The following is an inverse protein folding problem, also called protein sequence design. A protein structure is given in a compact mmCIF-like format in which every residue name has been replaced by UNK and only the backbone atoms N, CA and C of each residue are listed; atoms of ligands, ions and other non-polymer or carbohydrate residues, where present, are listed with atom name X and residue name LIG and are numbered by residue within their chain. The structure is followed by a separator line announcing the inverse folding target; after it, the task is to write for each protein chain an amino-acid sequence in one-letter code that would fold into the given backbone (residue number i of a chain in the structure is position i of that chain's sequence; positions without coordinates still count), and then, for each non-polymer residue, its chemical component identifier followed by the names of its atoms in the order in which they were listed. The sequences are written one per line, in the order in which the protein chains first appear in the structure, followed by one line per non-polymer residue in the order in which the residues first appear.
data_IF_026363527956
#
_entry.id   IF_026363527956
#
_cell.length_a   1.000
_cell.length_b   1.000
_cell.length_c   1.000
_cell.angle_alpha   90.00
_cell.angle_beta   90.00
_cell.angle_gamma   90.00
#
_symmetry.space_group_name_H-M   'P 1'
#
loop_
_entity.id
_entity.type
_entity.pdbx_description
1 polymer ?
#
# COMPACT_ATOMS: atom_id res chain seq x y z
N UNK A 1 -20.41 -2.63 4.19
CA UNK A 1 -19.03 -3.04 5.07
C UNK A 1 -18.62 -1.98 4.62
N UNK A 2 -17.74 -1.30 6.14
CA UNK A 2 -17.03 -0.04 6.28
C UNK A 2 -15.67 -0.39 6.92
N UNK A 3 -14.82 -0.39 5.95
CA UNK A 3 -13.25 -0.65 6.06
C UNK A 3 -12.37 0.32 6.76
N UNK A 4 -12.25 0.15 7.86
CA UNK A 4 -10.99 0.37 8.70
C UNK A 4 -9.72 1.17 7.96
N UNK A 5 -10.09 2.51 8.22
CA UNK A 5 -8.76 3.48 7.61
C UNK A 5 -7.32 2.85 7.48
N UNK A 6 -7.04 2.35 9.51
CA UNK A 6 -5.93 1.93 9.52
C UNK A 6 -6.16 0.61 9.49
N UNK A 7 -5.03 -0.30 9.01
CA UNK A 7 -4.42 -1.42 9.43
C UNK A 7 -2.90 -2.02 9.38
N UNK A 8 -2.54 -2.58 10.49
CA UNK A 8 -1.12 -2.83 11.48
C UNK A 8 -0.56 -4.00 10.71
N UNK A 9 0.03 -4.16 9.57
CA UNK A 9 0.82 -5.73 8.70
C UNK A 9 1.91 -5.44 9.77
N UNK A 10 2.74 -6.64 10.04
CA UNK A 10 3.88 -6.65 10.61
C UNK A 10 4.24 -5.45 11.56
N UNK A 11 3.72 -4.96 12.43
CA UNK A 11 3.74 -4.09 13.07
C UNK A 11 3.83 -2.54 12.23
N UNK A 12 3.86 -2.14 11.29
CA UNK A 12 3.60 -1.36 10.48
C UNK A 12 2.35 -0.46 9.97
N UNK A 13 2.26 0.59 10.18
CA UNK A 13 1.05 1.10 9.96
C UNK A 13 0.65 1.40 8.18
N UNK A 14 -0.18 0.90 8.01
CA UNK A 14 -0.80 0.94 6.03
C UNK A 14 -2.07 1.60 6.62
N UNK A 15 -2.46 2.51 5.00
CA UNK A 15 -3.96 3.52 5.09
C UNK A 15 -4.72 2.65 4.04
N UNK A 16 -5.94 2.45 4.43
CA UNK A 16 -6.55 2.70 3.35
C UNK A 16 -7.07 3.53 2.06
N UNK A 17 -6.76 3.21 0.83
CA UNK A 17 -6.26 3.56 -0.26
C UNK A 17 -8.14 4.53 -0.40
N UNK A 18 -9.22 3.92 0.48
CA UNK A 18 -10.36 4.91 -0.29
C UNK A 18 -10.94 4.04 -0.91
N UNK A 19 -10.63 3.12 -1.81
CA UNK A 19 -11.12 2.15 -2.38
C UNK A 19 -11.77 1.00 -2.02
N UNK A 20 -12.91 0.31 -2.89
CA UNK A 20 -13.32 -1.11 -2.73
C UNK A 20 -13.04 -1.74 -4.38
N UNK A 21 -12.74 -2.84 -4.37
CA UNK A 21 -12.39 -2.95 -5.96
C UNK A 21 -13.22 -4.63 -5.81
N UNK A 22 -14.13 -4.46 -6.53
CA UNK A 22 -15.04 -6.35 -6.97
C UNK A 22 -14.38 -7.42 -7.15
N UNK A 23 -12.83 -7.48 -7.73
CA UNK A 23 -11.72 -8.45 -7.98
C UNK A 23 -10.72 -8.55 -7.65
N UNK A 24 -9.89 -9.30 -7.55
CA UNK A 24 -8.56 -9.61 -6.64
C UNK A 24 -7.81 -8.74 -8.32
N UNK A 25 -8.18 -9.03 -9.54
CA UNK A 25 -7.64 -8.39 -10.69
C UNK A 25 -7.03 -6.98 -10.79
N UNK A 26 -8.41 -6.48 -10.45
CA UNK A 26 -8.56 -4.87 -10.67
C UNK A 26 -7.69 -4.31 -8.91
N UNK A 27 -7.77 -5.16 -8.19
CA UNK A 27 -6.73 -4.40 -6.91
C UNK A 27 -5.64 -4.19 -7.01
N UNK A 28 -5.00 -5.07 -7.84
CA UNK A 28 -3.69 -5.95 -8.18
C UNK A 28 -3.02 -4.82 -9.41
N UNK A 29 -3.78 -5.10 -10.19
CA UNK A 29 -3.68 -3.64 -11.41
C UNK A 29 -3.46 -2.14 -10.61
N UNK A 30 -4.27 -1.75 -9.60
CA UNK A 30 -4.05 -0.76 -8.98
C UNK A 30 -2.55 -0.56 -7.98
N UNK A 31 -2.81 -1.68 -7.36
CA UNK A 31 -1.17 -1.96 -6.35
C UNK A 31 -0.05 -1.73 -7.14
N UNK A 32 0.17 -2.10 -8.72
CA UNK A 32 1.08 -2.11 -8.85
C UNK A 32 1.22 -0.69 -9.65
N UNK A 33 0.45 0.37 -9.44
CA UNK A 33 0.97 1.33 -9.90
C UNK A 33 1.77 2.39 -8.10
N UNK A 34 1.25 1.85 -7.31
CA UNK A 34 1.53 1.94 -5.59
C UNK A 34 3.13 1.57 -5.92
N UNK A 35 3.64 0.25 -6.25
CA UNK A 35 4.41 -0.32 -5.71
C UNK A 35 5.83 0.36 -6.55
N UNK A 36 5.37 1.06 -7.94
CA UNK A 36 6.14 1.80 -9.04
C UNK A 36 6.48 3.27 -8.26
N UNK A 37 5.39 4.30 -7.26
CA UNK A 37 5.65 4.95 -6.48
C UNK A 37 6.43 4.80 -5.11
N UNK A 38 6.79 3.98 -5.04
CA UNK A 38 7.74 3.43 -3.53
C UNK A 38 6.81 3.14 -2.49
N UNK A 39 5.36 2.51 -2.63
CA UNK A 39 5.06 2.37 -1.70
C UNK A 39 4.88 0.70 -1.50
N UNK A 40 4.76 0.08 -0.13
CA UNK A 40 4.37 -1.29 -0.02
C UNK A 40 2.86 -1.16 -0.30
N UNK A 41 2.16 -2.71 -0.60
CA UNK A 41 1.09 -2.42 -0.55
C UNK A 41 0.57 -3.76 -0.19
N UNK A 42 -0.59 -3.43 0.77
CA UNK A 42 -1.37 -5.01 1.24
C UNK A 42 -2.77 -5.25 0.61
N UNK A 43 -3.28 -6.02 -0.05
CA UNK A 43 -4.22 -6.42 -0.53
C UNK A 43 -5.13 -7.06 0.59
N UNK A 44 -6.16 -6.93 0.88
CA UNK A 44 -7.07 -7.36 1.65
C UNK A 44 -8.35 -8.05 1.28
N UNK A 45 -8.67 -9.03 1.07
CA UNK A 45 -10.53 -9.95 0.85
C UNK A 45 -11.18 -9.30 1.67
N UNK A 46 -12.02 -8.62 1.45
CA UNK A 46 -13.32 -8.53 2.61
C UNK A 46 -14.40 -8.75 2.10
N UNK A 47 -14.47 -9.67 2.59
CA UNK A 47 -16.14 -10.85 1.59
C UNK A 47 -16.11 -11.25 0.35
N UNK A 48 -16.97 -10.70 -0.60
CA UNK A 48 -16.45 -10.69 -1.96
C UNK A 48 -15.56 -9.66 -2.43
N UNK A 49 -15.16 -8.91 -1.97
CA UNK A 49 -14.77 -7.37 -2.34
C UNK A 49 -13.21 -7.05 -2.00
N UNK A 50 -12.33 -6.46 -2.29
CA UNK A 50 -11.15 -6.07 -2.09
C UNK A 50 -10.25 -5.20 -1.60
N UNK A 51 -9.70 -4.88 -1.05
CA UNK A 51 -9.52 -3.77 -0.35
C UNK A 51 -7.70 -3.22 -0.27
N UNK A 52 -7.25 -1.87 -0.76
CA UNK A 52 -5.89 -1.92 -0.66
C UNK A 52 -5.59 -1.21 0.40
N UNK A 53 -4.85 -1.78 1.11
CA UNK A 53 -3.62 -0.78 2.46
C UNK A 53 -2.20 -0.47 1.73
N UNK A 54 -1.76 0.98 1.68
CA UNK A 54 -0.41 1.66 1.27
C UNK A 54 -0.17 2.03 2.34
N UNK A 55 1.50 1.82 2.04
CA UNK A 55 2.47 3.03 2.41
C UNK A 55 3.73 3.20 2.05
N UNK A 56 3.79 4.65 2.21
CA UNK A 56 4.99 4.96 2.17
C UNK A 56 6.45 4.68 2.52
N UNK A 57 7.17 3.62 1.69
CA UNK A 57 8.98 3.59 2.11
C UNK A 57 9.46 4.51 1.57
N UNK A 58 10.12 5.53 2.62
CA UNK A 58 11.12 5.82 2.63
C UNK A 58 12.22 5.23 2.64
N UNK A 59 12.88 4.99 1.14
CA UNK A 59 14.08 4.29 0.67
C UNK A 59 15.10 5.94 1.34
N UNK A 60 15.87 5.39 2.14
CA UNK A 60 16.66 6.15 3.12
C UNK A 60 17.62 6.44 1.71
N UNK A 61 17.84 7.51 1.00
CA UNK A 61 18.61 7.25 -0.12
C UNK A 61 20.16 8.27 0.56
N UNK A 62 20.84 7.02 0.84
CA UNK A 62 22.29 6.98 1.59
C UNK A 62 23.21 8.52 0.74
N UNK A 63 22.71 10.07 0.89
CA UNK A 63 23.59 10.38 0.53
C UNK A 63 24.84 10.43 0.98
N UNK A 64 25.79 10.09 0.08
CA UNK A 64 27.38 10.20 0.25
C UNK A 64 27.93 11.69 0.18
N UNK A 65 27.34 11.84 1.08
CA UNK A 65 28.19 13.86 0.94
C UNK A 65 29.66 13.48 0.71
N UNK A 66 30.14 13.17 -0.05
CA UNK A 66 31.52 13.88 -0.61
C UNK A 66 31.75 15.06 -0.68
N UNK A 67 32.44 15.31 1.01
CA UNK A 67 32.63 16.91 0.86
C UNK A 67 34.54 16.93 0.53
N UNK A 68 34.86 17.76 -0.42
CA UNK A 68 35.85 17.95 -1.16
C UNK A 68 35.65 19.33 -1.74
#
# INVERSE_FOLDING_TARGET
MDPRMVRYFDGCKYMWDGEVYSSESIAREKASAYLKDKFEVRIVKAGNDFLIYTRRVVKEVVVEGKQS
#
